data_IF_191988058602
#
_entry.id   IF_191988058602
#
_cell.length_a   1.000
_cell.length_b   1.000
_cell.length_c   1.000
_cell.angle_alpha   90.00
_cell.angle_beta   90.00
_cell.angle_gamma   90.00
#
_symmetry.space_group_name_H-M   'P 1'
#
loop_
_entity.id
_entity.type
_entity.pdbx_description
1 polymer ?
#
# COMPACT_ATOMS: atom_id res chain seq x y z
N UNK A 1 -16.33 -14.90 -14.26
CA UNK A 1 -16.28 -16.39 -14.44
C UNK A 1 -14.58 -16.95 -13.86
N UNK A 2 -14.75 -18.12 -13.39
CA UNK A 2 -13.40 -18.88 -13.73
C UNK A 2 -13.16 -20.06 -14.24
N UNK A 3 -12.00 -20.75 -14.91
CA UNK A 3 -11.70 -21.62 -15.39
C UNK A 3 -12.70 -23.06 -15.42
N UNK A 4 -13.08 -23.53 -13.72
CA UNK A 4 -13.76 -24.41 -13.14
C UNK A 4 -15.34 -24.54 -14.24
N UNK A 5 -15.45 -23.10 -14.46
CA UNK A 5 -16.96 -22.74 -15.14
C UNK A 5 -16.63 -23.41 -16.17
N UNK A 6 -16.00 -22.97 -17.06
CA UNK A 6 -15.49 -23.27 -18.83
C UNK A 6 -15.21 -24.61 -18.67
N UNK A 7 -14.48 -25.51 -17.83
CA UNK A 7 -14.24 -26.88 -17.83
C UNK A 7 -15.29 -27.61 -17.59
N UNK A 8 -16.47 -27.20 -17.14
CA UNK A 8 -17.45 -27.80 -16.85
C UNK A 8 -18.61 -28.21 -18.49
N UNK A 9 -18.46 -27.25 -19.34
CA UNK A 9 -19.20 -27.76 -20.34
C UNK A 9 -17.97 -28.66 -21.66
N UNK A 10 -18.50 -28.94 -22.27
CA UNK A 10 -18.52 -29.75 -23.74
C UNK A 10 -17.87 -29.15 -24.98
N UNK A 11 -18.19 -27.54 -24.38
CA UNK A 11 -17.38 -26.67 -25.17
C UNK A 11 -17.49 -25.52 -24.36
N UNK A 12 -16.23 -24.42 -24.78
CA UNK A 12 -16.08 -23.04 -24.30
C UNK A 12 -17.45 -22.42 -24.97
N UNK A 13 -17.93 -22.29 -26.17
CA UNK A 13 -18.65 -21.56 -26.74
C UNK A 13 -20.26 -21.56 -25.76
N UNK A 14 -20.36 -23.04 -25.35
CA UNK A 14 -21.72 -23.26 -24.94
C UNK A 14 -21.10 -22.58 -23.42
N UNK A 15 -20.09 -22.57 -22.47
CA UNK A 15 -19.89 -22.34 -21.33
C UNK A 15 -20.19 -20.44 -21.59
N UNK A 16 -19.71 -20.23 -22.14
CA UNK A 16 -19.76 -18.81 -22.62
C UNK A 16 -21.27 -17.63 -23.15
N UNK A 17 -21.95 -18.96 -23.78
CA UNK A 17 -23.46 -18.54 -23.95
C UNK A 17 -24.22 -18.98 -22.37
N UNK A 18 -23.48 -20.00 -22.03
CA UNK A 18 -24.61 -20.18 -20.60
C UNK A 18 -24.30 -18.90 -19.58
N UNK A 19 -23.25 -18.72 -19.57
CA UNK A 19 -22.31 -17.53 -18.82
C UNK A 19 -23.33 -15.96 -19.09
N UNK A 20 -23.24 -15.75 -20.43
CA UNK A 20 -23.54 -14.42 -20.43
C UNK A 20 -25.28 -14.09 -20.92
N UNK A 21 -25.73 -15.59 -20.79
CA UNK A 21 -27.37 -15.56 -20.62
C UNK A 21 -27.60 -15.41 -19.45
N UNK A 22 -26.90 -15.95 -18.22
CA UNK A 22 -27.28 -15.83 -16.69
C UNK A 22 -27.16 -14.53 -16.01
N UNK A 23 -25.46 -13.66 -16.89
CA UNK A 23 -24.96 -12.83 -15.92
C UNK A 23 -24.93 -11.30 -17.38
N UNK A 24 -26.05 -10.88 -17.36
CA UNK A 24 -25.87 -9.25 -18.26
C UNK A 24 -24.48 -8.69 -17.88
N UNK A 25 -24.33 -7.41 -19.11
CA UNK A 25 -22.81 -7.09 -18.63
C UNK A 25 -21.63 -7.44 -18.23
N UNK A 26 -21.35 -8.69 -18.26
CA UNK A 26 -20.30 -9.83 -18.06
C UNK A 26 -18.93 -9.77 -18.71
N UNK A 27 -18.16 -10.54 -17.77
CA UNK A 27 -16.36 -10.79 -18.07
C UNK A 27 -16.13 -11.80 -18.71
N UNK A 28 -15.80 -12.45 -19.41
CA UNK A 28 -15.49 -14.01 -20.16
C UNK A 28 -14.31 -14.47 -19.92
N UNK A 29 -13.82 -15.19 -19.46
CA UNK A 29 -12.41 -15.98 -19.38
C UNK A 29 -12.02 -16.56 -20.52
N UNK A 30 -11.44 -15.94 -21.61
CA UNK A 30 -10.45 -16.77 -22.56
C UNK A 30 -9.68 -17.02 -22.95
N UNK A 31 -9.15 -17.68 -22.00
CA UNK A 31 -7.69 -18.50 -21.79
C UNK A 31 -7.75 -20.04 -20.86
N UNK A 32 -8.67 -20.66 -20.99
CA UNK A 32 -8.95 -21.79 -20.72
C UNK A 32 -8.00 -22.75 -21.08
N UNK A 33 -7.98 -22.52 -22.68
CA UNK A 33 -7.34 -23.25 -23.80
C UNK A 33 -6.69 -23.00 -24.73
N UNK A 34 -7.34 -21.74 -25.40
CA UNK A 34 -6.21 -20.60 -26.29
C UNK A 34 -6.75 -19.81 -26.25
N UNK A 35 -6.02 -18.47 -25.67
CA UNK A 35 -6.51 -17.35 -25.26
C UNK A 35 -6.89 -16.96 -26.68
N UNK A 36 -5.90 -16.70 -27.82
CA UNK A 36 -7.00 -16.45 -29.14
C UNK A 36 -7.91 -16.77 -29.97
N UNK A 37 -8.30 -17.91 -29.40
CA UNK A 37 -9.59 -19.04 -30.04
C UNK A 37 -10.20 -19.06 -29.16
N UNK A 38 -10.32 -17.85 -27.80
CA UNK A 38 -11.22 -18.02 -27.43
C UNK A 38 -11.84 -16.50 -27.42
N UNK A 39 -10.74 -15.84 -27.69
CA UNK A 39 -11.35 -14.50 -28.52
C UNK A 39 -12.33 -14.61 -29.66
N UNK A 40 -11.66 -15.49 -30.39
CA UNK A 40 -12.91 -16.13 -31.68
C UNK A 40 -14.35 -16.53 -31.00
N UNK A 41 -14.16 -16.79 -30.33
CA UNK A 41 -15.60 -17.87 -29.76
C UNK A 41 -16.17 -17.09 -29.03
N UNK A 42 -15.77 -15.57 -28.50
CA UNK A 42 -16.66 -14.65 -27.94
C UNK A 42 -17.08 -13.62 -28.96
N UNK A 43 -16.75 -13.80 -30.51
CA UNK A 43 -16.69 -12.86 -31.69
C UNK A 43 -17.57 -13.91 -32.41
N UNK A 44 -17.87 -15.24 -32.48
CA UNK A 44 -18.66 -16.24 -32.95
C UNK A 44 -20.43 -15.49 -31.87
N UNK A 45 -20.14 -15.67 -30.26
CA UNK A 45 -21.31 -15.49 -29.83
C UNK A 45 -21.79 -14.40 -30.11
N UNK A 46 -21.13 -13.18 -30.26
CA UNK A 46 -21.75 -11.76 -30.88
C UNK A 46 -22.28 -11.88 -31.73
N UNK A 47 -21.62 -12.60 -32.80
CA UNK A 47 -22.53 -12.57 -34.56
C UNK A 47 -23.66 -13.49 -34.08
N UNK A 48 -23.92 -14.08 -33.18
CA UNK A 48 -24.81 -15.06 -32.96
C UNK A 48 -25.80 -14.35 -32.17
N UNK A 49 -25.47 -13.39 -31.20
CA UNK A 49 -26.66 -12.95 -30.26
C UNK A 49 -26.90 -11.69 -31.14
N UNK A 50 -26.24 -11.24 -31.69
CA UNK A 50 -26.74 -9.78 -32.03
C UNK A 50 -26.93 -8.90 -30.94
N UNK A 51 -27.95 -8.05 -31.33
CA UNK A 51 -28.45 -6.67 -29.99
C UNK A 51 -28.83 -7.61 -28.91
N UNK A 52 -28.61 -8.57 -29.16
CA UNK A 52 -28.89 -9.29 -27.42
C UNK A 52 -27.23 -9.78 -27.02
N UNK A 53 -26.39 -9.22 -27.53
CA UNK A 53 -24.62 -9.34 -27.13
C UNK A 53 -24.88 -8.43 -26.06
N UNK A 54 -24.12 -8.95 -24.68
CA UNK A 54 -24.03 -7.99 -23.46
C UNK A 54 -22.83 -8.59 -22.93
N UNK A 55 -22.04 -8.69 -23.27
CA UNK A 55 -20.61 -9.00 -22.42
C UNK A 55 -19.84 -8.06 -22.77
N UNK A 56 -19.45 -7.59 -21.68
CA UNK A 56 -18.34 -5.85 -21.72
C UNK A 56 -17.28 -6.01 -21.48
N UNK A 57 -16.77 -7.20 -21.25
CA UNK A 57 -15.24 -7.85 -20.88
C UNK A 57 -14.60 -8.80 -21.43
N UNK A 58 -13.85 -9.04 -21.87
CA UNK A 58 -12.93 -10.71 -21.88
C UNK A 58 -11.87 -10.42 -20.98
N UNK A 59 -11.32 -11.07 -20.31
CA UNK A 59 -9.98 -11.29 -19.56
C UNK A 59 -9.26 -12.30 -19.84
N UNK A 60 -7.97 -11.90 -19.88
CA UNK A 60 -6.66 -12.69 -19.71
C UNK A 60 -5.79 -13.02 -18.69
N UNK A 61 -5.37 -13.76 -18.40
CA UNK A 61 -5.45 -14.58 -16.86
C UNK A 61 -3.57 -15.45 -17.01
N UNK A 62 -3.30 -15.43 -18.04
CA UNK A 62 -2.11 -16.12 -18.81
C UNK A 62 -1.09 -15.34 -19.84
N UNK A 63 0.18 -15.79 -20.04
CA UNK A 63 0.54 -15.65 -21.12
C UNK A 63 1.51 -14.85 -20.80
N UNK A 64 1.80 -14.05 -22.28
CA UNK A 64 2.60 -12.52 -22.61
C UNK A 64 1.36 -11.65 -22.35
N UNK A 65 0.94 -10.93 -21.97
CA UNK A 65 -0.10 -10.12 -21.55
C UNK A 65 0.24 -8.75 -22.52
N UNK A 66 1.36 -8.35 -23.18
CA UNK A 66 1.53 -7.53 -24.07
C UNK A 66 1.37 -7.77 -25.41
N UNK A 67 1.70 -8.92 -25.79
CA UNK A 67 1.13 -9.05 -27.15
C UNK A 67 -0.37 -10.31 -27.26
N UNK A 68 -0.71 -10.93 -26.30
CA UNK A 68 -1.81 -11.37 -26.47
C UNK A 68 -2.99 -9.96 -25.95
N UNK A 69 -2.62 -9.09 -25.40
CA UNK A 69 -4.13 -7.73 -25.27
C UNK A 69 -4.13 -7.17 -26.87
N UNK A 70 -2.96 -7.09 -27.34
CA UNK A 70 -2.79 -6.05 -28.65
C UNK A 70 -3.29 -7.38 -29.91
N UNK A 71 -3.34 -8.36 -29.94
CA UNK A 71 -4.07 -9.49 -30.87
C UNK A 71 -5.18 -9.49 -30.78
N UNK A 72 -5.70 -9.50 -29.06
CA UNK A 72 -6.71 -9.66 -28.88
C UNK A 72 -7.79 -7.86 -29.02
N UNK A 73 -6.97 -6.97 -28.90
CA UNK A 73 -7.89 -5.78 -29.52
C UNK A 73 -7.57 -5.57 -31.09
N UNK A 74 -7.14 -5.98 -31.60
CA UNK A 74 -6.93 -6.08 -33.52
C UNK A 74 -8.23 -7.51 -33.40
N UNK A 75 -8.33 -8.60 -32.77
CA UNK A 75 -9.62 -9.46 -33.34
C UNK A 75 -10.64 -8.71 -33.25
N UNK A 76 -11.00 -7.95 -32.06
CA UNK A 76 -12.19 -7.68 -31.09
C UNK A 76 -12.85 -6.39 -32.71
N UNK A 77 -12.03 -5.36 -32.42
CA UNK A 77 -12.11 -4.30 -33.90
C UNK A 77 -11.99 -4.46 -34.80
N UNK A 78 -11.28 -5.61 -35.24
CA UNK A 78 -11.80 -6.44 -36.71
C UNK A 78 -13.39 -7.17 -36.74
N UNK A 79 -13.89 -7.23 -35.40
CA UNK A 79 -15.42 -8.07 -35.56
C UNK A 79 -16.49 -6.82 -35.43
N UNK A 80 -16.03 -5.38 -35.27
CA UNK A 80 -16.79 -4.58 -34.53
C UNK A 80 -17.13 -4.51 -33.17
N UNK A 81 -16.10 -4.98 -32.99
CA UNK A 81 -16.46 -5.13 -30.69
C UNK A 81 -15.37 -4.05 -30.02
N UNK A 82 -14.99 -2.75 -30.54
CA UNK A 82 -14.64 -2.11 -29.76
C UNK A 82 -14.90 -1.82 -28.13
N UNK A 83 -16.53 -1.76 -28.15
CA UNK A 83 -16.46 -1.63 -26.70
C UNK A 83 -16.44 -2.79 -25.85
N UNK A 84 -15.70 -4.01 -25.67
CA UNK A 84 -15.52 -5.01 -25.05
C UNK A 84 -14.67 -4.36 -24.57
N UNK A 85 -13.96 -4.14 -23.51
CA UNK A 85 -13.24 -3.93 -22.66
C UNK A 85 -12.40 -4.90 -22.35
N UNK A 86 -10.85 -5.00 -22.20
CA UNK A 86 -10.22 -6.20 -22.11
C UNK A 86 -9.40 -5.82 -20.36
N UNK A 87 -9.78 -7.20 -19.65
CA UNK A 87 -8.70 -6.78 -18.66
C UNK A 87 -7.97 -7.90 -18.49
N UNK A 88 -6.63 -7.43 -17.58
CA UNK A 88 -5.89 -8.47 -17.50
C UNK A 88 -5.61 -9.07 -15.68
N UNK A 89 -5.29 -9.98 -15.53
CA UNK A 89 -4.72 -10.51 -14.19
C UNK A 89 -3.86 -11.67 -14.07
N UNK A 90 -3.52 -12.11 -13.39
CA UNK A 90 -2.56 -13.62 -13.17
C UNK A 90 -1.13 -12.05 -13.06
N UNK A 91 -0.01 -12.72 -11.46
CA UNK A 91 1.50 -12.10 -11.71
C UNK A 91 1.39 -10.66 -11.55
N UNK A 92 0.64 -9.79 -11.53
CA UNK A 92 0.64 -8.70 -12.00
C UNK A 92 1.17 -7.78 -10.36
N UNK A 93 2.21 -7.12 -9.85
CA UNK A 93 2.52 -5.75 -9.36
C UNK A 93 2.33 -4.59 -9.94
N UNK A 94 3.18 -3.41 -9.26
CA UNK A 94 2.95 -1.98 -9.66
C UNK A 94 3.65 -1.99 -10.82
N UNK A 95 5.30 -2.55 -11.01
CA UNK A 95 6.02 -2.58 -11.94
C UNK A 95 5.83 -3.05 -13.05
N UNK A 96 4.75 -4.36 -13.40
CA UNK A 96 4.38 -5.03 -14.40
C UNK A 96 3.37 -4.70 -14.96
N UNK A 97 2.37 -3.74 -14.30
CA UNK A 97 1.31 -2.89 -14.59
C UNK A 97 2.29 -1.51 -15.42
N UNK A 98 2.87 -1.16 -14.75
CA UNK A 98 3.76 0.39 -14.93
C UNK A 98 4.06 0.00 -16.17
N UNK A 99 4.85 -1.45 -17.32
CA UNK A 99 5.27 -1.64 -18.07
C UNK A 99 4.71 -2.11 -18.67
N UNK A 100 3.25 -2.75 -18.58
CA UNK A 100 2.36 -2.66 -19.96
C UNK A 100 1.39 -1.50 -20.36
N UNK A 101 1.34 -0.22 -19.16
CA UNK A 101 1.03 0.96 -19.32
C UNK A 101 2.24 1.76 -20.38
N UNK A 102 3.38 1.60 -20.21
CA UNK A 102 4.20 1.94 -21.14
C UNK A 102 4.44 1.75 -22.41
N UNK A 103 4.28 0.21 -22.52
CA UNK A 103 3.87 -0.25 -23.94
C UNK A 103 2.78 -0.26 -24.94
N UNK A 104 1.98 0.59 -24.21
CA UNK A 104 0.51 1.24 -24.75
C UNK A 104 -0.22 -0.61 -24.75
N UNK A 105 -0.26 -1.16 -23.78
CA UNK A 105 -1.07 -2.39 -24.09
C UNK A 105 -2.63 -2.07 -23.76
N UNK A 106 -3.27 -2.45 -25.04
CA UNK A 106 -4.98 -1.88 -24.84
C UNK A 106 -5.50 -2.73 -23.70
N UNK A 107 -5.55 -2.23 -22.74
CA UNK A 107 -5.54 -3.25 -21.07
C UNK A 107 -6.52 -2.19 -20.42
N UNK A 108 -7.79 -2.37 -20.63
CA UNK A 108 -8.74 -1.70 -19.77
C UNK A 108 -9.15 -1.54 -17.81
N UNK A 109 -8.19 -2.75 -17.49
CA UNK A 109 -8.38 -3.13 -16.06
C UNK A 109 -7.14 -4.27 -15.83
N UNK A 110 -7.04 -4.13 -14.42
CA UNK A 110 -6.07 -4.93 -14.02
C UNK A 110 -6.71 -5.64 -12.81
N UNK A 111 -6.48 -6.99 -12.92
CA UNK A 111 -6.86 -7.67 -11.31
C UNK A 111 -5.52 -8.14 -10.41
N UNK A 112 -5.04 -7.80 -9.57
CA UNK A 112 -3.92 -8.24 -8.39
C UNK A 112 -4.53 -8.25 -7.55
N UNK A 113 -3.97 -9.58 -7.21
CA UNK A 113 -4.27 -10.42 -6.43
C UNK A 113 -3.08 -10.79 -5.09
N UNK A 114 -2.73 -11.68 -5.20
CA UNK A 114 -1.13 -12.13 -4.13
C UNK A 114 -0.29 -10.94 -3.81
N UNK A 115 0.47 -10.24 -5.15
CA UNK A 115 1.31 -9.29 -4.69
C UNK A 115 0.75 -7.83 -4.31
N UNK A 116 -0.24 -7.88 -4.11
CA UNK A 116 -0.78 -6.78 -3.24
C UNK A 116 -1.69 -6.95 -1.63
N UNK A 117 -1.98 -8.25 -1.87
CA UNK A 117 -3.08 -8.39 -0.35
C UNK A 117 -1.54 -9.36 1.04
N UNK A 118 -0.32 -9.78 0.05
CA UNK A 118 0.27 -10.26 0.78
C UNK A 118 1.93 -9.33 1.03
N UNK A 119 1.70 -8.27 0.69
CA UNK A 119 2.60 -6.86 0.16
C UNK A 119 4.17 -7.94 0.39
N UNK A 120 4.11 -8.59 -1.11
CA UNK A 120 5.16 -9.63 -1.03
C UNK A 120 6.52 -9.37 -0.95
N UNK A 121 6.77 -8.21 -1.56
CA UNK A 121 8.22 -7.66 -1.43
C UNK A 121 8.63 -7.18 0.10
N UNK A 122 7.46 -6.15 0.53
CA UNK A 122 7.86 -6.33 2.30
C UNK A 122 6.72 -6.70 2.89
N UNK A 123 6.31 -7.72 3.25
CA UNK A 123 5.22 -8.51 3.96
C UNK A 123 5.10 -8.01 5.35
N UNK A 124 6.11 -7.47 6.12
CA UNK A 124 5.93 -6.99 7.48
C UNK A 124 6.15 -5.59 8.04
N UNK A 125 5.57 -4.68 8.58
CA UNK A 125 5.95 -3.55 9.18
C UNK A 125 6.82 -4.04 10.67
N UNK A 126 8.06 -2.96 11.14
CA UNK A 126 8.56 -2.92 12.03
C UNK A 126 8.16 -2.23 13.01
N UNK A 127 6.78 -2.40 13.23
CA UNK A 127 6.01 -1.44 14.56
C UNK A 127 6.23 -2.28 15.70
N UNK A 128 6.37 -1.48 16.53
CA UNK A 128 6.80 -1.30 18.27
C UNK A 128 5.87 -0.78 19.27
N UNK A 129 5.09 -1.55 19.67
CA UNK A 129 4.57 -0.80 21.34
C UNK A 129 5.53 -0.46 21.93
N UNK A 130 5.93 0.66 22.84
CA UNK A 130 7.37 0.95 23.66
C UNK A 130 6.30 1.97 25.00
N UNK A 131 6.49 1.55 26.07
CA UNK A 131 6.45 2.68 26.98
C UNK A 131 7.29 3.96 26.95
N UNK A 132 6.81 4.97 27.08
CA UNK A 132 7.04 6.42 27.21
C UNK A 132 7.21 7.25 28.07
N UNK A 133 6.71 6.82 28.54
CA UNK A 133 6.05 7.69 30.38
C UNK A 133 5.86 7.21 31.44
N UNK A 134 6.06 6.85 32.62
CA UNK A 134 5.17 5.99 33.48
C UNK A 134 5.26 7.30 34.61
N UNK A 135 4.27 7.29 35.54
CA UNK A 135 4.15 8.07 36.87
C UNK A 135 5.17 9.18 37.01
N UNK A 136 4.39 10.24 35.95
CA UNK A 136 5.03 11.86 35.39
C UNK A 136 5.69 11.62 34.60
N UNK A 137 6.92 10.87 34.67
CA UNK A 137 8.05 10.23 34.38
C UNK A 137 8.56 10.20 32.97
N UNK A 138 9.56 10.37 32.21
CA UNK A 138 9.61 9.64 31.20
C UNK A 138 10.22 8.53 31.37
N UNK A 139 10.20 7.31 30.26
CA UNK A 139 11.05 6.49 30.02
C UNK A 139 11.35 6.03 28.71
N UNK A 140 12.63 5.37 28.74
CA UNK A 140 13.48 5.47 27.56
C UNK A 140 14.39 3.86 27.61
N UNK A 141 14.94 3.86 26.91
CA UNK A 141 15.78 2.31 26.61
C UNK A 141 16.86 2.44 25.96
N UNK A 142 18.09 2.80 26.48
CA UNK A 142 19.24 3.17 26.02
C UNK A 142 20.50 1.99 25.31
N UNK A 143 19.34 0.72 24.87
CA UNK A 143 20.13 -0.52 23.95
C UNK A 143 20.43 0.11 22.89
N UNK A 144 21.86 -0.45 22.21
CA UNK A 144 22.28 -0.28 21.27
C UNK A 144 21.74 -0.34 20.02
N UNK A 145 21.42 0.52 18.98
CA UNK A 145 20.90 0.57 17.72
C UNK A 145 19.34 1.33 17.54
N UNK A 146 18.51 1.74 18.89
CA UNK A 146 17.37 2.24 18.68
C UNK A 146 16.72 2.81 19.88
N UNK A 147 16.88 4.26 19.81
CA UNK A 147 16.90 5.40 20.67
C UNK A 147 15.37 5.43 20.85
N UNK A 148 15.01 5.22 22.03
CA UNK A 148 13.08 5.69 22.47
C UNK A 148 13.06 6.52 22.84
N UNK A 149 12.67 7.63 22.54
CA UNK A 149 12.58 9.36 23.26
C UNK A 149 11.40 9.02 24.40
N UNK A 150 11.93 9.83 25.27
CA UNK A 150 10.75 9.68 26.41
C UNK A 150 9.68 10.42 26.66
N UNK A 151 8.60 10.95 27.26
CA UNK A 151 7.73 11.19 27.32
C UNK A 151 6.60 11.48 26.23
N UNK A 152 5.32 11.73 26.51
CA UNK A 152 4.13 11.89 25.38
C UNK A 152 4.36 13.11 24.52
N UNK A 153 4.16 12.21 23.80
CA UNK A 153 4.71 13.34 22.30
C UNK A 153 3.57 13.61 21.46
N UNK A 154 3.27 14.73 20.66
CA UNK A 154 2.64 15.10 19.61
C UNK A 154 3.46 14.66 18.10
N UNK A 155 3.10 14.80 16.91
CA UNK A 155 3.74 14.83 15.75
C UNK A 155 3.09 16.10 14.85
N UNK A 156 3.92 17.12 14.48
CA UNK A 156 3.44 18.30 13.63
C UNK A 156 3.97 18.10 12.12
N UNK A 157 3.27 18.62 11.13
CA UNK A 157 3.18 17.96 10.06
C UNK A 157 3.27 19.43 8.79
N UNK A 158 4.70 19.76 8.32
CA UNK A 158 4.92 21.04 7.85
C UNK A 158 4.48 20.54 6.52
N UNK A 159 3.48 22.39 6.03
CA UNK A 159 3.26 22.11 4.74
C UNK A 159 3.84 23.20 3.57
N UNK A 160 4.65 23.39 2.86
CA UNK A 160 4.53 24.27 2.32
C UNK A 160 4.22 23.96 0.90
N UNK A 161 3.76 25.33 0.32
CA UNK A 161 3.09 25.22 -1.40
C UNK A 161 2.12 23.73 -1.82
N UNK A 162 0.96 23.51 -0.40
CA UNK A 162 0.37 22.48 -1.24
C UNK A 162 1.38 20.94 -0.77
N UNK A 163 3.04 20.83 -0.57
CA UNK A 163 3.48 19.63 -0.52
C UNK A 163 3.98 19.77 1.19
N UNK A 164 4.10 18.49 1.76
CA UNK A 164 4.49 17.85 2.76
C UNK A 164 5.84 18.00 2.91
N UNK A 165 6.70 18.83 3.92
CA UNK A 165 8.28 19.18 3.76
C UNK A 165 9.13 18.23 4.65
N UNK A 166 8.01 18.34 6.01
CA UNK A 166 8.79 17.44 7.29
C UNK A 166 8.41 17.43 8.40
N UNK A 167 7.83 16.34 9.19
CA UNK A 167 7.79 16.06 10.05
C UNK A 167 8.20 16.56 11.52
N UNK A 168 8.17 17.17 12.91
CA UNK A 168 8.46 17.55 14.19
C UNK A 168 8.21 16.72 14.86
N UNK A 169 8.31 15.83 16.11
CA UNK A 169 8.11 15.46 17.19
C UNK A 169 8.44 16.75 18.02
N UNK A 170 7.14 16.54 18.98
CA UNK A 170 7.34 17.52 19.92
C UNK A 170 6.64 16.86 21.58
N UNK A 171 6.79 17.12 22.60
CA UNK A 171 6.69 17.02 23.84
C UNK A 171 4.95 17.86 23.82
N UNK A 172 3.73 16.21 24.53
CA UNK A 172 2.64 16.74 24.10
C UNK A 172 2.62 18.17 25.21
N UNK A 173 1.41 18.79 24.62
CA UNK A 173 1.56 20.23 24.95
C UNK A 173 2.24 21.51 24.38
N UNK A 174 3.60 20.88 23.45
CA UNK A 174 4.71 21.91 22.85
C UNK A 174 3.57 22.48 21.83
N UNK A 175 3.72 23.83 21.53
CA UNK A 175 3.44 24.32 20.09
C UNK A 175 4.54 24.34 19.47
N UNK A 176 4.45 23.94 17.99
CA UNK A 176 5.84 23.96 16.97
C UNK A 176 4.90 24.39 16.12
N UNK A 177 5.71 24.81 14.89
CA UNK A 177 5.28 25.02 13.60
C UNK A 177 4.56 23.59 12.55
N UNK A 178 3.57 23.76 12.17
CA UNK A 178 3.05 22.73 11.17
C UNK A 178 1.77 22.11 11.91
N UNK A 179 1.02 21.46 10.87
CA UNK A 179 -0.52 20.81 11.77
C UNK A 179 0.00 19.83 12.82
N UNK A 180 -1.29 19.29 13.71
CA UNK A 180 -0.63 18.71 14.53
C UNK A 180 -1.20 16.88 14.25
N UNK A 181 -0.72 15.76 13.99
CA UNK A 181 -1.43 14.88 13.72
C UNK A 181 -2.06 13.93 14.52
N UNK A 182 -1.73 13.95 15.28
CA UNK A 182 -2.34 12.68 16.64
C UNK A 182 -3.72 13.29 17.38
N UNK A 183 -4.53 12.76 16.86
CA UNK A 183 -5.99 13.37 17.43
C UNK A 183 -6.75 12.30 18.53
N UNK A 184 -7.24 12.63 19.34
CA UNK A 184 -7.77 11.63 20.36
C UNK A 184 -9.10 10.69 19.41
N UNK A 185 -8.89 9.10 19.44
CA UNK A 185 -9.69 8.59 18.78
C UNK A 185 -10.65 7.77 20.58
N UNK A 186 -10.30 8.02 21.08
CA UNK A 186 -10.79 7.50 22.67
C UNK A 186 -10.39 8.02 24.04
N UNK A 187 -11.23 8.20 24.77
CA UNK A 187 -11.02 8.75 25.87
C UNK A 187 -12.12 8.37 27.53
N UNK A 188 -11.47 7.62 27.92
CA UNK A 188 -12.16 7.16 29.72
C UNK A 188 -12.97 5.64 29.09
N UNK A 189 -12.05 5.03 27.89
CA UNK A 189 -12.36 3.75 27.11
C UNK A 189 -13.42 3.52 26.26
N UNK A 190 -14.17 5.04 26.06
CA UNK A 190 -14.81 5.55 25.19
C UNK A 190 -14.62 6.03 23.94
N UNK A 191 -14.87 5.35 22.46
CA UNK A 191 -14.74 5.76 21.24
C UNK A 191 -15.11 7.23 21.23
N UNK A 192 -14.30 8.16 20.26
CA UNK A 192 -14.89 9.28 20.28
C UNK A 192 -15.64 9.36 18.64
N UNK A 193 -16.96 9.16 18.52
CA UNK A 193 -17.37 8.82 17.36
C UNK A 193 -17.44 10.27 16.23
N UNK A 194 -16.73 11.22 16.81
CA UNK A 194 -16.75 12.45 15.67
C UNK A 194 -15.61 12.15 14.65
N UNK A 195 -14.69 11.22 15.21
CA UNK A 195 -13.39 10.83 15.09
C UNK A 195 -13.27 9.58 13.95
N UNK A 196 -14.01 8.78 13.99
CA UNK A 196 -14.02 7.72 13.33
C UNK A 196 -14.64 8.49 11.78
N UNK A 197 -13.92 7.86 11.03
CA UNK A 197 -13.76 8.24 9.50
C UNK A 197 -15.12 7.03 8.93
N UNK A 198 -15.71 8.03 7.79
CA UNK A 198 -16.09 6.76 7.02
C UNK A 198 -15.19 5.80 6.11
N UNK A 199 -15.95 4.84 5.12
CA UNK A 199 -14.91 4.55 4.07
C UNK A 199 -14.43 5.46 2.91
N UNK A 200 -15.46 6.52 2.64
CA UNK A 200 -15.29 7.58 1.59
C UNK A 200 -14.35 8.35 2.15
N UNK A 201 -14.07 8.94 3.36
CA UNK A 201 -14.41 9.99 4.01
C UNK A 201 -12.61 9.13 4.18
N UNK A 202 -11.99 8.30 4.21
CA UNK A 202 -10.70 7.59 4.79
C UNK A 202 -10.46 7.73 3.39
N UNK A 203 -10.83 7.48 2.12
CA UNK A 203 -10.04 7.03 1.06
C UNK A 203 -10.04 8.76 0.60
N UNK A 204 -10.93 9.42 0.46
CA UNK A 204 -10.47 10.99 -0.11
C UNK A 204 -9.60 11.49 0.79
N UNK A 205 -9.53 11.23 2.37
CA UNK A 205 -8.79 11.84 3.04
C UNK A 205 -6.81 10.87 2.54
N UNK A 206 -6.84 9.62 2.35
CA UNK A 206 -5.88 9.65 1.77
C UNK A 206 -5.41 9.86 0.62
N UNK A 207 -6.31 9.85 -0.55
CA UNK A 207 -6.13 10.63 -1.76
C UNK A 207 -5.64 12.12 -1.68
N UNK A 208 -5.51 12.84 -0.45
CA UNK A 208 -5.51 14.23 -0.44
C UNK A 208 -4.19 14.05 0.06
N UNK A 209 -3.79 12.99 1.45
CA UNK A 209 -2.47 12.92 1.72
C UNK A 209 -1.48 12.21 1.06
N UNK A 210 -1.71 11.54 -0.05
CA UNK A 210 -0.86 11.15 -1.33
C UNK A 210 -0.28 11.81 -1.94
N UNK A 211 -1.29 12.62 -2.57
CA UNK A 211 -1.43 13.99 -3.67
C UNK A 211 -0.38 15.12 -2.84
N UNK A 212 -0.52 15.46 -1.59
CA UNK A 212 0.65 16.55 -0.66
C UNK A 212 1.98 15.69 -0.48
N UNK A 213 2.18 14.32 -0.97
CA UNK A 213 3.34 14.28 -1.18
C UNK A 213 4.49 14.49 -1.83
N UNK A 214 6.11 14.78 -1.51
CA UNK A 214 7.09 15.14 -2.14
C UNK A 214 6.88 13.76 -3.17
N UNK A 215 7.34 14.41 -4.42
CA UNK A 215 7.15 13.81 -5.72
C UNK A 215 8.22 12.62 -5.81
N UNK A 216 9.08 12.59 -5.04
CA UNK A 216 9.73 11.31 -4.74
C UNK A 216 9.39 10.49 -4.12
N UNK A 217 8.70 10.67 -3.24
CA UNK A 217 7.68 9.52 -2.20
C UNK A 217 6.45 8.64 -3.07
N UNK A 218 6.34 9.88 -4.11
CA UNK A 218 5.36 8.71 -5.09
C UNK A 218 5.93 8.28 -6.06
N UNK A 219 6.96 8.21 -6.12
CA UNK A 219 7.67 7.05 -7.65
C UNK A 219 7.53 6.02 -6.90
N UNK A 220 7.40 4.77 -7.90
CA UNK A 220 7.64 3.72 -7.68
C UNK A 220 9.39 3.18 -7.63
N UNK A 221 10.40 4.11 -7.91
CA UNK A 221 11.82 3.82 -7.89
C UNK A 221 12.40 4.55 -6.67
N UNK A 222 12.90 3.94 -6.31
CA UNK A 222 13.90 3.98 -5.21
C UNK A 222 14.85 5.41 -5.77
N UNK A 223 14.08 6.60 -5.20
CA UNK A 223 14.98 8.11 -5.70
C UNK A 223 15.84 8.31 -4.23
N UNK A 224 16.18 7.55 -2.94
CA UNK A 224 17.25 7.97 -1.93
C UNK A 224 16.58 8.95 -1.04
N UNK A 225 15.39 9.44 -1.72
CA UNK A 225 14.55 10.28 -0.76
C UNK A 225 14.56 10.16 0.84
N UNK A 226 14.81 10.76 1.84
CA UNK A 226 14.60 10.43 3.12
C UNK A 226 13.75 11.60 3.74
N UNK A 227 12.55 11.51 3.81
CA UNK A 227 11.79 12.33 4.28
C UNK A 227 12.02 12.99 5.80
N UNK A 228 12.31 14.35 5.75
CA UNK A 228 12.70 15.04 7.13
C UNK A 228 11.73 14.69 8.06
N UNK A 229 12.43 14.11 9.36
CA UNK A 229 11.75 13.87 10.83
C UNK A 229 12.62 14.69 11.61
N UNK A 230 11.94 15.71 12.02
CA UNK A 230 12.98 16.45 13.34
C UNK A 230 12.22 16.00 14.75
N UNK A 231 13.20 16.04 15.86
CA UNK A 231 12.98 15.87 17.18
C UNK A 231 13.04 17.27 17.51
N UNK A 232 11.91 17.70 18.51
CA UNK A 232 12.44 19.06 19.67
C UNK A 232 13.55 18.84 20.53
N UNK A 233 13.70 20.23 20.44
CA UNK A 233 15.04 20.49 21.96
C UNK A 233 14.57 20.21 23.32
N UNK A 234 13.37 20.08 23.14
CA UNK A 234 13.00 19.70 24.81
C UNK A 234 12.83 18.31 25.05
N UNK A 235 12.19 17.17 24.01
CA UNK A 235 12.84 15.95 23.92
C UNK A 235 13.88 15.71 23.82
N UNK A 236 15.02 15.89 23.09
CA UNK A 236 16.12 15.59 23.22
C UNK A 236 17.17 15.86 24.58
N UNK A 237 16.32 17.07 25.15
CA UNK A 237 16.84 17.43 26.45
C UNK A 237 16.85 16.58 27.82
N UNK A 238 14.97 16.09 27.47
CA UNK A 238 14.99 15.60 28.11
C UNK A 238 15.81 13.43 28.40
N UNK A 239 15.84 13.51 27.46
CA UNK A 239 16.67 12.23 26.63
C UNK A 239 17.70 12.42 27.62
N UNK A 240 18.88 13.62 27.40
CA UNK A 240 20.03 13.69 27.42
C UNK A 240 20.28 13.50 29.46
N UNK A 241 19.22 14.10 29.91
CA UNK A 241 18.48 14.02 31.23
C UNK A 241 18.75 12.91 31.67
N UNK A 242 17.65 12.22 31.22
CA UNK A 242 17.72 10.64 31.62
C UNK A 242 19.26 9.82 31.38
N UNK A 243 19.70 9.98 30.13
CA UNK A 243 21.19 9.53 30.31
C UNK A 243 22.15 9.81 31.12
N UNK A 244 22.13 10.58 31.88
CA UNK A 244 22.71 11.27 32.58
C UNK A 244 22.49 11.18 34.33
N UNK A 245 21.40 11.01 34.50
CA UNK A 245 21.22 10.02 35.79
C UNK A 245 21.47 8.90 35.93
N UNK A 246 20.98 7.56 34.49
CA UNK A 246 21.61 6.20 34.45
C UNK A 246 23.05 6.45 34.59
N UNK A 247 23.66 6.81 34.08
CA UNK A 247 25.17 6.97 34.28
C UNK A 247 25.64 7.35 35.75
N UNK A 248 24.87 8.60 36.29
CA UNK A 248 24.94 8.68 37.65
C UNK A 248 24.71 7.57 38.45
N UNK A 249 23.75 6.44 38.56
CA UNK A 249 23.29 5.77 39.29
C UNK A 249 24.11 4.45 38.78
N UNK A 250 24.93 4.69 38.09
CA UNK A 250 25.52 3.01 37.44
C UNK A 250 27.16 3.15 38.57
N UNK A 251 27.33 4.86 39.06
CA UNK A 251 28.84 5.10 39.42
C UNK A 251 28.10 5.53 40.74
N UNK A 252 27.67 4.79 42.42
CA UNK A 252 27.63 5.77 43.14
C UNK A 252 28.85 5.42 44.25
N UNK A 253 30.06 4.70 43.95
CA UNK A 253 31.23 4.66 44.54
C UNK A 253 32.39 3.80 44.24
N UNK A 254 32.88 4.17 42.90
CA UNK A 254 33.95 3.30 43.10
C UNK A 254 35.65 4.29 43.99
N UNK A 255 35.34 4.04 44.94
CA UNK A 255 36.60 3.99 45.80
C UNK A 255 37.13 2.47 46.27
N UNK A 256 37.73 1.86 45.66
CA UNK A 256 38.54 0.79 44.92
C UNK A 256 40.03 1.54 45.14
N UNK A 257 40.53 1.90 46.13
CA UNK A 257 41.86 1.68 46.57
C UNK A 257 42.21 0.55 46.72
N UNK A 258 43.75 -0.10 45.91
CA UNK A 258 43.62 -1.43 45.40
C UNK A 258 44.65 -1.56 44.51
N UNK A 259 45.85 -0.62 44.66
CA UNK A 259 47.08 -1.06 43.73
C UNK A 259 47.72 -3.02 43.86
N UNK A 260 47.56 -3.23 43.24
CA UNK A 260 48.23 -4.58 43.00
C UNK A 260 48.85 -4.84 42.19
N UNK A 261 50.25 -4.60 41.30
CA UNK A 261 51.26 -4.68 40.03
C UNK A 261 51.10 -5.67 40.14
N UNK A 262 51.11 -6.52 39.06
CA UNK A 262 51.84 -7.66 37.96
C UNK A 262 52.22 -7.41 36.50
N UNK A 263 53.38 -7.18 36.15
CA UNK A 263 53.93 -7.74 35.12
C UNK A 263 54.82 -8.55 35.09
N UNK A 264 55.45 -9.68 34.37
CA UNK A 264 55.31 -9.35 33.04
C UNK A 264 54.54 -10.59 32.64
#
# INVERSE_FOLDING_TARGET
>A
MAHSFVQAFDSEVAAFEAFARLYPATMLLVDTYDTLRGVDHVIELAKRLGNRFDVRAVRLDSGDLDELSKATRARLDTAGLEQVEIFASSGLDENRIAALLAARCPIDGFGVGTQLVVAQDAPALDMAYKLVAYDGSGRTKFSSGKVIYPGRKQVFRKLEHGVFCGDTLGEHGENLPGDPLLVPIMTNGRRIRQHAPTLDGARDWARQQIDALPPELRSLEDTGYSYPVAVSDRIVGELARLRHADTAEAHPGSNVVGAKAKRP
#
